data_IF_732443130635
#
_entry.id   IF_732443130635
#
_cell.length_a   1.000
_cell.length_b   1.000
_cell.length_c   1.000
_cell.angle_alpha   90.00
_cell.angle_beta   90.00
_cell.angle_gamma   90.00
#
_symmetry.space_group_name_H-M   'P 1'
#
loop_
_entity.id
_entity.type
_entity.pdbx_description
1 polymer ?
#
# COMPACT_ATOMS: atom_id res chain seq x y z
N UNK A 1 37.93 -38.10 36.79
CA UNK A 1 37.66 -38.26 35.27
C UNK A 1 37.16 -37.22 34.69
N UNK A 2 38.02 -36.49 33.58
CA UNK A 2 37.71 -35.83 32.50
C UNK A 2 37.57 -36.24 30.97
N UNK A 3 36.31 -35.88 30.45
CA UNK A 3 36.44 -36.22 29.26
C UNK A 3 36.96 -35.47 28.17
N UNK A 4 37.43 -35.92 27.29
CA UNK A 4 38.23 -34.77 26.35
C UNK A 4 37.00 -35.37 25.07
N UNK A 5 36.78 -34.05 24.73
CA UNK A 5 35.99 -34.22 23.04
C UNK A 5 36.77 -34.29 22.17
N UNK A 6 36.85 -35.10 20.83
CA UNK A 6 37.52 -35.15 19.71
C UNK A 6 37.33 -34.01 18.92
N UNK A 7 38.36 -33.50 19.14
CA UNK A 7 38.47 -32.08 17.78
C UNK A 7 37.93 -31.91 16.57
N UNK A 8 38.42 -33.40 16.23
CA UNK A 8 37.60 -34.08 14.75
C UNK A 8 36.58 -33.27 14.33
N UNK A 9 35.34 -33.48 15.26
CA UNK A 9 33.94 -33.06 14.84
C UNK A 9 34.06 -31.68 14.30
N UNK A 10 34.88 -30.46 15.38
CA UNK A 10 34.51 -29.19 15.00
C UNK A 10 35.18 -28.31 13.39
N UNK A 11 36.11 -29.56 12.92
CA UNK A 11 36.64 -28.60 11.50
C UNK A 11 35.09 -29.17 10.34
N UNK A 12 34.45 -29.88 10.61
CA UNK A 12 33.72 -31.05 9.46
C UNK A 12 32.72 -29.59 9.44
N UNK A 13 31.92 -29.01 10.48
CA UNK A 13 30.79 -28.48 10.05
C UNK A 13 30.46 -27.20 10.24
N UNK A 14 32.61 -26.73 10.78
CA UNK A 14 32.86 -24.97 10.17
C UNK A 14 32.74 -25.25 8.50
N UNK A 15 33.12 -25.87 7.64
CA UNK A 15 33.09 -25.61 6.44
C UNK A 15 31.94 -25.94 5.55
N UNK A 16 30.95 -26.82 6.47
CA UNK A 16 29.54 -26.69 5.85
C UNK A 16 28.42 -25.55 5.46
N UNK A 17 28.85 -24.79 7.02
CA UNK A 17 28.13 -23.57 6.90
C UNK A 17 28.71 -22.26 6.41
N UNK A 18 30.03 -22.56 6.02
CA UNK A 18 30.75 -21.21 5.34
C UNK A 18 30.28 -21.80 4.02
N UNK A 19 30.25 -22.53 3.08
CA UNK A 19 29.84 -23.12 1.98
C UNK A 19 28.41 -22.92 1.99
N UNK A 20 26.92 -22.70 2.74
CA UNK A 20 25.97 -22.15 2.77
C UNK A 20 25.99 -20.78 2.62
N UNK A 21 27.01 -20.20 4.02
CA UNK A 21 26.94 -18.46 3.84
C UNK A 21 27.17 -17.94 2.64
N UNK A 22 28.37 -17.98 1.87
CA UNK A 22 28.93 -17.79 0.45
C UNK A 22 27.87 -17.78 -0.50
N UNK A 23 26.74 -19.02 -0.31
CA UNK A 23 25.87 -19.33 -1.29
C UNK A 23 24.56 -18.53 -0.79
N UNK A 24 24.73 -18.11 -0.24
CA UNK A 24 23.20 -16.61 0.17
C UNK A 24 23.54 -15.38 -0.56
N UNK A 25 24.92 -15.04 -0.86
CA UNK A 25 25.78 -13.58 -1.11
C UNK A 25 25.07 -12.55 -2.41
N UNK A 26 24.98 -13.59 -3.28
CA UNK A 26 24.59 -13.22 -4.44
C UNK A 26 23.70 -13.09 -5.79
N UNK A 27 22.77 -13.74 -5.41
CA UNK A 27 21.47 -14.35 -6.49
C UNK A 27 19.89 -13.38 -5.44
N UNK A 28 20.23 -12.27 -5.27
CA UNK A 28 18.90 -11.63 -4.70
C UNK A 28 18.59 -10.88 -6.32
N UNK A 29 17.92 -11.30 -7.42
CA UNK A 29 17.13 -10.16 -8.19
C UNK A 29 16.42 -9.47 -7.45
N UNK A 30 16.88 -7.87 -7.90
CA UNK A 30 15.98 -6.77 -7.17
C UNK A 30 14.61 -7.18 -7.97
N UNK A 31 13.34 -6.91 -6.55
CA UNK A 31 12.21 -7.22 -7.62
C UNK A 31 11.86 -6.23 -8.65
N UNK A 32 10.95 -6.74 -9.00
CA UNK A 32 11.13 -6.15 -10.70
C UNK A 32 9.32 -5.00 -9.73
N UNK A 33 9.47 -3.99 -10.40
CA UNK A 33 8.78 -3.05 -9.70
C UNK A 33 7.39 -3.45 -9.60
N UNK A 34 7.03 -4.31 -10.38
CA UNK A 34 5.35 -4.77 -10.57
C UNK A 34 5.06 -5.73 -9.65
N UNK A 35 6.51 -6.08 -8.37
CA UNK A 35 6.46 -7.23 -7.09
C UNK A 35 6.38 -6.17 -6.48
N UNK A 36 5.58 -5.17 -5.90
CA UNK A 36 5.45 -3.76 -4.72
C UNK A 36 5.13 -4.53 -3.50
N UNK A 37 4.90 -5.58 -3.83
CA UNK A 37 4.62 -6.48 -1.98
C UNK A 37 6.16 -7.19 -1.75
N UNK A 38 7.11 -6.94 -2.74
CA UNK A 38 8.17 -7.95 -2.41
C UNK A 38 9.85 -6.81 -1.70
N UNK A 39 10.36 -7.83 -0.72
CA UNK A 39 10.75 -6.94 0.17
C UNK A 39 10.70 -6.31 1.49
N UNK A 40 12.34 -6.27 2.10
CA UNK A 40 12.06 -5.14 3.55
C UNK A 40 11.31 -3.96 2.91
N UNK A 41 12.14 -3.85 2.33
CA UNK A 41 11.50 -1.97 1.89
C UNK A 41 9.88 -1.87 1.75
N UNK A 42 9.30 -2.85 0.92
CA UNK A 42 8.15 -2.61 0.37
C UNK A 42 7.23 -2.77 1.55
N UNK A 43 7.77 -3.71 2.42
CA UNK A 43 6.89 -4.04 3.62
C UNK A 43 6.60 -2.91 4.35
N UNK A 44 8.06 -2.52 5.25
CA UNK A 44 8.39 -1.10 5.71
C UNK A 44 7.44 0.21 4.80
N UNK A 45 7.51 0.66 4.03
CA UNK A 45 6.72 1.60 3.07
C UNK A 45 5.16 1.50 3.03
N UNK A 46 4.88 0.64 3.26
CA UNK A 46 3.54 -0.76 3.20
C UNK A 46 2.65 -0.22 5.05
N UNK A 47 3.57 -0.50 5.88
CA UNK A 47 3.63 -0.42 7.07
C UNK A 47 3.63 1.53 7.60
N UNK A 48 4.49 2.24 6.89
CA UNK A 48 4.75 3.42 7.38
C UNK A 48 3.16 4.31 6.66
N UNK A 49 2.52 3.73 5.57
CA UNK A 49 1.48 3.88 4.80
C UNK A 49 0.54 3.40 5.43
N UNK A 50 0.35 2.43 6.26
CA UNK A 50 -0.88 2.29 6.96
C UNK A 50 -1.01 3.29 8.15
N UNK A 51 0.27 3.42 8.90
CA UNK A 51 0.24 4.27 10.33
C UNK A 51 -0.17 5.81 9.97
N UNK A 52 0.26 6.32 9.03
CA UNK A 52 0.15 7.34 7.98
C UNK A 52 -1.59 7.25 7.63
N UNK A 53 -1.73 6.62 6.98
CA UNK A 53 -3.31 6.83 6.75
C UNK A 53 -4.62 6.70 8.45
N UNK A 54 -3.51 5.78 9.25
CA UNK A 54 -4.08 5.87 10.60
C UNK A 54 -4.28 7.21 11.09
N UNK A 55 -3.30 8.05 10.80
CA UNK A 55 -3.28 9.20 11.60
C UNK A 55 -3.97 10.07 10.69
N UNK A 56 -3.40 10.31 9.52
CA UNK A 56 -4.27 11.10 8.45
C UNK A 56 -5.60 11.54 8.51
N UNK A 57 -6.20 10.53 8.05
CA UNK A 57 -7.49 9.85 7.90
C UNK A 57 -8.49 10.87 8.94
N UNK A 58 -8.49 10.97 10.40
CA UNK A 58 -9.08 11.10 11.10
C UNK A 58 -8.72 12.95 11.42
N UNK A 59 -7.57 13.44 11.10
CA UNK A 59 -7.10 14.68 10.75
C UNK A 59 -7.93 15.66 9.60
N UNK A 60 -7.41 14.67 8.50
CA UNK A 60 -8.53 15.46 7.29
C UNK A 60 -9.94 15.53 7.79
N UNK A 61 -10.69 14.70 8.21
CA UNK A 61 -12.23 15.17 8.83
C UNK A 61 -12.02 15.98 9.65
N UNK A 62 -11.54 16.20 10.40
CA UNK A 62 -11.38 17.01 11.52
C UNK A 62 -10.94 18.52 11.37
N UNK A 63 -10.18 19.19 10.04
CA UNK A 63 -9.45 20.07 9.62
C UNK A 63 -11.25 20.88 8.98
N UNK A 64 -11.35 21.97 9.42
CA UNK A 64 -12.96 22.95 9.12
C UNK A 64 -12.44 22.79 7.30
N UNK A 65 -13.69 23.47 7.25
CA UNK A 65 -13.95 23.06 5.72
C UNK A 65 -13.31 24.31 4.70
N UNK A 66 -13.31 25.31 5.69
CA UNK A 66 -12.33 26.67 4.97
C UNK A 66 -11.17 26.13 4.52
N UNK A 67 -10.28 25.61 5.63
CA UNK A 67 -9.31 24.92 5.27
C UNK A 67 -8.95 23.82 4.08
N UNK A 68 -10.29 23.19 3.83
CA UNK A 68 -10.49 22.29 2.97
C UNK A 68 -10.95 23.00 1.74
N UNK A 69 -10.80 24.30 1.46
CA UNK A 69 -10.88 24.62 0.24
C UNK A 69 -9.60 25.56 -0.31
N UNK A 70 -8.76 25.12 -1.06
CA UNK A 70 -7.61 25.80 -1.89
C UNK A 70 -6.21 25.25 -1.99
N UNK A 71 -5.80 25.68 -1.81
CA UNK A 71 -3.71 24.92 -2.28
C UNK A 71 -3.96 23.44 -1.02
N UNK A 72 -4.05 24.47 0.03
CA UNK A 72 -4.09 23.48 1.43
C UNK A 72 -4.42 21.80 1.26
N UNK A 73 -5.83 22.10 0.90
CA UNK A 73 -6.75 20.79 0.79
C UNK A 73 -6.49 20.29 -0.22
N UNK A 74 -6.46 20.83 -1.63
CA UNK A 74 -6.05 20.15 -2.42
C UNK A 74 -4.54 19.04 -2.58
N UNK A 75 -3.76 20.19 -2.30
CA UNK A 75 -2.02 19.16 -2.12
C UNK A 75 -2.10 17.99 -0.70
N UNK A 76 -2.86 18.22 0.56
CA UNK A 76 -3.21 17.54 1.48
C UNK A 76 -4.03 16.55 1.18
N UNK A 77 -5.40 16.34 -0.19
CA UNK A 77 -6.71 15.59 -0.77
C UNK A 77 -5.35 14.85 -1.49
N UNK A 78 -4.37 15.37 -2.11
CA UNK A 78 -3.57 14.56 -2.95
C UNK A 78 -2.47 13.71 -2.51
N UNK A 79 -2.28 14.09 -1.48
CA UNK A 79 -1.02 13.26 -0.43
C UNK A 79 -2.22 12.39 -0.16
N UNK A 80 -3.05 12.57 0.31
CA UNK A 80 -4.09 11.12 1.34
C UNK A 80 -4.33 10.14 -0.12
N UNK A 81 -5.01 10.85 -1.23
CA UNK A 81 -5.24 9.91 -2.23
C UNK A 81 -4.02 8.49 -2.72
N UNK A 82 -2.73 9.98 -3.05
CA UNK A 82 -1.80 8.66 -3.03
C UNK A 82 -1.43 7.87 -2.26
N UNK A 83 -1.53 8.35 -0.81
CA UNK A 83 -1.52 7.09 -0.05
C UNK A 83 -1.89 5.65 -0.20
N UNK A 84 -3.67 6.13 -0.11
CA UNK A 84 -4.65 5.40 -0.13
C UNK A 84 -4.38 4.17 -1.57
N UNK A 85 -4.21 5.25 -2.30
CA UNK A 85 -4.10 4.33 -3.37
C UNK A 85 -2.81 3.34 -3.84
N UNK A 86 -1.58 3.62 -3.39
CA UNK A 86 -0.64 3.14 -2.99
C UNK A 86 -0.15 1.70 -2.11
N UNK A 87 -1.06 2.40 -0.89
CA UNK A 87 -1.37 1.39 -0.14
C UNK A 87 -2.54 0.23 -0.52
N UNK A 88 -3.47 0.58 -1.27
CA UNK A 88 -4.28 -0.47 -2.11
C UNK A 88 -3.95 -1.28 -3.03
N UNK A 89 -2.73 -0.79 -3.72
CA UNK A 89 -1.73 -1.37 -4.45
C UNK A 89 -0.83 -2.51 -4.21
N UNK A 90 -0.16 -1.94 -3.07
CA UNK A 90 0.52 -3.18 -2.18
C UNK A 90 -0.04 -4.08 -1.74
N UNK A 91 -1.05 -3.58 -1.57
CA UNK A 91 -2.02 -4.62 -0.57
C UNK A 91 -2.92 -5.46 -1.20
N UNK A 92 -3.21 -4.85 -2.67
CA UNK A 92 -4.08 -5.93 -3.32
C UNK A 92 -2.65 -7.32 -4.29
N UNK A 93 -1.14 -6.46 -5.02
CA UNK A 93 -0.25 -7.70 -4.56
C UNK A 93 -0.26 -8.52 -4.01
N UNK A 94 -0.25 -8.32 -2.65
CA UNK A 94 -0.07 -9.06 -1.75
C UNK A 94 -1.36 -10.37 -1.82
N UNK A 95 -2.15 -10.16 -1.83
CA UNK A 95 -3.72 -10.90 -2.32
C UNK A 95 -3.18 -11.70 -3.63
N UNK A 96 -2.80 -11.07 -4.49
CA UNK A 96 -2.22 -11.53 -5.79
C UNK A 96 -1.21 -13.04 -5.94
N UNK A 97 -0.12 -12.09 -4.88
CA UNK A 97 0.98 -13.51 -4.30
C UNK A 97 0.31 -14.82 -3.61
N UNK A 98 -0.84 -14.43 -2.54
CA UNK A 98 -1.69 -15.93 -1.74
C UNK A 98 -2.36 -16.75 -2.35
N UNK A 99 -3.26 -15.40 -3.07
CA UNK A 99 -4.11 -16.63 -4.06
C UNK A 99 -4.04 -17.55 -5.34
N UNK A 100 -3.48 -16.17 -6.26
CA UNK A 100 -3.25 -16.06 -7.87
C UNK A 100 -2.31 -17.52 -8.33
N UNK A 101 -1.33 -17.89 -7.48
CA UNK A 101 -0.82 -19.03 -7.69
C UNK A 101 -1.15 -20.55 -7.52
N UNK A 102 -2.59 -20.58 -6.30
CA UNK A 102 -3.10 -21.49 -6.10
C UNK A 102 -4.01 -21.92 -7.36
N UNK A 103 -4.42 -21.04 -8.12
CA UNK A 103 -5.15 -21.00 -9.55
C UNK A 103 -4.66 -21.20 -10.87
N UNK A 104 -3.50 -20.50 -10.88
CA UNK A 104 -2.11 -20.92 -11.66
C UNK A 104 -1.25 -19.91 -11.86
N UNK A 105 -0.29 -20.41 -11.71
CA UNK A 105 1.20 -19.69 -11.20
C UNK A 105 1.80 -18.60 -12.74
N UNK A 106 1.04 -19.13 -14.09
CA UNK A 106 0.81 -18.14 -15.22
C UNK A 106 0.44 -16.98 -15.21
N UNK A 107 -0.68 -16.87 -14.23
CA UNK A 107 -1.38 -15.71 -13.99
C UNK A 107 -1.01 -14.57 -13.57
N UNK A 108 0.06 -14.95 -12.17
CA UNK A 108 0.55 -13.85 -11.70
C UNK A 108 1.03 -12.87 -11.86
N UNK A 109 1.81 -12.70 -13.11
CA UNK A 109 2.25 -11.80 -13.52
C UNK A 109 1.03 -10.68 -14.32
N UNK A 110 0.18 -11.52 -14.85
CA UNK A 110 -0.80 -11.20 -15.78
C UNK A 110 -1.65 -10.24 -14.87
N UNK A 111 -1.93 -10.98 -13.15
CA UNK A 111 -3.28 -10.31 -11.90
C UNK A 111 -2.36 -8.96 -11.91
N UNK A 112 -0.51 -8.53 -11.38
CA UNK A 112 -0.25 -7.56 -10.92
C UNK A 112 -0.32 -6.25 -11.73
N UNK A 113 -0.36 -6.62 -13.40
CA UNK A 113 -1.02 -5.87 -14.68
C UNK A 113 -1.56 -5.29 -14.10
N UNK A 114 -2.88 -6.07 -14.24
CA UNK A 114 -4.79 -6.01 -13.88
C UNK A 114 -4.34 -4.98 -12.70
N UNK A 115 -4.07 -4.98 -11.88
CA UNK A 115 -3.51 -4.32 -10.18
C UNK A 115 -3.33 -2.81 -10.52
N UNK A 116 -2.00 -2.92 -11.25
CA UNK A 116 -1.57 -1.83 -11.46
C UNK A 116 -2.20 -0.56 -12.00
N UNK A 117 -2.94 -1.21 -13.42
CA UNK A 117 -3.68 -0.35 -14.25
C UNK A 117 -4.49 -0.14 -13.20
N UNK A 118 -5.71 -0.92 -12.87
CA UNK A 118 -6.63 -0.18 -11.62
C UNK A 118 -6.29 0.76 -10.72
N UNK A 119 -4.90 0.61 -9.90
CA UNK A 119 -4.57 1.63 -8.92
C UNK A 119 -3.92 3.14 -9.66
N UNK A 120 -3.94 2.83 -11.00
CA UNK A 120 -3.09 3.98 -11.77
C UNK A 120 -4.96 4.62 -12.15
N UNK A 121 -5.51 3.89 -12.85
CA UNK A 121 -6.68 4.55 -12.83
C UNK A 121 -8.03 5.14 -11.83
N UNK A 122 -7.52 4.37 -10.36
CA UNK A 122 -7.89 5.13 -9.43
C UNK A 122 -7.53 5.85 -8.60
N UNK A 123 -6.16 6.23 -8.88
CA UNK A 123 -6.00 7.34 -8.76
C UNK A 123 -5.77 8.87 -9.39
N UNK A 124 -5.93 8.24 -10.77
CA UNK A 124 -6.06 9.39 -11.56
C UNK A 124 -7.92 10.13 -11.07
N UNK A 125 -8.51 9.25 -11.24
CA UNK A 125 -10.37 9.35 -11.03
C UNK A 125 -10.53 9.82 -9.23
N UNK A 126 -9.58 9.66 -8.34
CA UNK A 126 -9.87 10.50 -6.91
C UNK A 126 -8.77 11.07 -7.39
N UNK A 127 -7.81 11.95 -8.02
CA UNK A 127 -6.80 13.24 -7.81
C UNK A 127 -7.96 13.74 -8.60
N UNK A 128 -8.43 13.78 -9.98
CA UNK A 128 -9.26 14.54 -10.02
C UNK A 128 -10.37 15.13 -9.37
N UNK A 129 -10.83 14.55 -8.24
CA UNK A 129 -11.95 14.79 -7.13
C UNK A 129 -11.47 15.73 -6.07
N UNK A 130 -10.18 16.07 -5.92
CA UNK A 130 -9.25 16.52 -5.58
C UNK A 130 -9.24 18.44 -5.35
N UNK A 131 -9.64 18.21 -7.03
CA UNK A 131 -9.63 19.29 -7.68
C UNK A 131 -10.94 20.06 -7.78
N UNK A 132 -12.64 19.13 -7.05
CA UNK A 132 -13.44 19.98 -7.30
C UNK A 132 -14.10 20.38 -5.78
N UNK A 133 -15.07 21.43 -5.88
CA UNK A 133 -15.50 22.30 -4.53
C UNK A 133 -15.53 21.35 -3.44
N UNK A 134 -14.90 21.86 -2.36
CA UNK A 134 -14.87 20.93 -1.07
C UNK A 134 -13.77 19.39 -1.22
N UNK A 135 -13.16 19.21 -2.67
CA UNK A 135 -12.08 18.16 -2.90
C UNK A 135 -12.80 16.58 -2.32
N UNK A 136 -11.87 15.79 -1.38
CA UNK A 136 -12.60 14.49 -1.61
C UNK A 136 -13.23 14.67 -0.19
N UNK A 137 -12.87 15.52 0.87
CA UNK A 137 -14.09 15.93 1.60
C UNK A 137 -14.79 16.30 1.84
N UNK A 138 -15.59 17.26 0.54
CA UNK A 138 -16.66 17.56 -0.25
C UNK A 138 -17.69 16.26 -0.95
N UNK A 139 -16.92 15.40 -1.36
CA UNK A 139 -17.49 14.24 -2.34
C UNK A 139 -17.92 13.44 -1.20
N UNK A 140 -17.38 13.32 0.12
CA UNK A 140 -17.64 12.21 1.22
C UNK A 140 -19.02 12.89 1.91
N UNK A 141 -18.73 13.92 2.86
CA UNK A 141 -19.60 14.80 3.35
C UNK A 141 -20.93 15.05 2.64
N UNK A 142 -20.73 15.13 0.63
CA UNK A 142 -22.14 14.71 0.07
C UNK A 142 -22.92 13.59 0.85
N UNK A 143 -22.05 12.39 0.10
CA UNK A 143 -22.30 11.19 0.29
C UNK A 143 -22.96 10.63 1.27
N UNK A 144 -22.47 11.32 2.32
CA UNK A 144 -23.02 11.20 3.30
C UNK A 144 -24.22 11.83 4.30
N UNK A 145 -24.38 13.13 4.17
CA UNK A 145 -25.97 13.93 4.13
C UNK A 145 -26.59 13.14 3.54
N UNK A 146 -28.06 13.32 3.98
CA UNK A 146 -29.04 12.94 3.11
C UNK A 146 -29.91 13.87 2.44
N UNK A 147 -30.27 13.17 1.18
CA UNK A 147 -30.70 14.47 0.31
C UNK A 147 -31.77 15.06 0.92
N UNK A 148 -31.87 16.57 0.96
CA UNK A 148 -32.64 17.34 1.24
C UNK A 148 -34.22 17.26 0.06
N UNK A 149 -35.24 16.45 1.08
CA UNK A 149 -36.32 16.45 0.56
C UNK A 149 -36.86 17.97 -0.19
N UNK A 150 -36.92 17.99 -1.53
CA UNK A 150 -37.60 19.38 -1.96
C UNK A 150 -38.77 19.47 -1.30
N UNK A 151 -39.46 20.14 -0.50
CA UNK A 151 -40.91 20.57 -0.12
C UNK A 151 -41.18 21.43 -0.99
N UNK A 152 -42.00 21.25 -2.22
CA UNK A 152 -42.51 22.24 -3.09
C UNK A 152 -43.37 23.09 -3.10
N UNK A 153 -43.90 22.93 -1.74
CA UNK A 153 -44.57 24.41 -1.32
C UNK A 153 -43.69 25.12 -0.12
N UNK A 154 -42.31 25.03 -0.12
CA UNK A 154 -41.44 26.76 0.61
C UNK A 154 -40.92 27.52 -0.35
N UNK A 155 -41.09 27.10 -1.65
CA UNK A 155 -40.68 27.88 -2.38
C UNK A 155 -41.61 28.71 -3.84
N UNK A 156 -42.88 29.28 -2.81
CA UNK A 156 -43.60 30.14 -3.49
C UNK A 156 -44.03 31.32 -2.17
#
# INVERSE_FOLDING_TARGET
MYSTIPRSLITSRASVLMKQAVRRGFSAKAPAPLEADSGKLATRVHHAMTVGLIVATPVYFLIPESSANGVVGTTFGLAWVTTVTAHSWIGLNYVCTDYVPKVSKALLGPSRYVNAAIAVITFLGMGKMCFAPGGIKGVLTALWKPKKKTDPLKDF
#
